data_IF_623602103855
#
_entry.id   IF_623602103855
#
_cell.length_a   1.000
_cell.length_b   1.000
_cell.length_c   1.000
_cell.angle_alpha   90.00
_cell.angle_beta   90.00
_cell.angle_gamma   90.00
#
_symmetry.space_group_name_H-M   'P 1'
#
loop_
_entity.id
_entity.type
_entity.pdbx_description
1 polymer ?
#
# COMPACT_ATOMS: atom_id res chain seq x y z
N UNK A 1 37.42 -55.10 -11.15
CA UNK A 1 36.37 -55.00 -10.80
C UNK A 1 36.47 -53.99 -9.69
N UNK A 2 36.41 -52.25 -10.26
CA UNK A 2 36.88 -51.29 -9.49
C UNK A 2 34.89 -50.82 -9.25
N UNK A 3 35.01 -50.85 -7.91
CA UNK A 3 34.13 -50.23 -7.23
C UNK A 3 33.60 -48.50 -7.29
N UNK A 4 33.20 -47.95 -7.95
CA UNK A 4 32.67 -46.72 -8.60
C UNK A 4 31.86 -46.51 -6.91
N UNK A 5 32.69 -45.64 -6.21
CA UNK A 5 31.84 -44.91 -4.73
C UNK A 5 30.80 -43.85 -5.32
N UNK A 6 29.48 -44.00 -5.84
CA UNK A 6 29.00 -42.91 -5.96
C UNK A 6 29.21 -41.84 -4.92
N UNK A 7 29.16 -40.08 -5.45
CA UNK A 7 29.98 -39.13 -4.40
C UNK A 7 28.11 -39.19 -3.81
N UNK A 8 28.17 -39.26 -2.54
CA UNK A 8 27.15 -39.14 -1.53
C UNK A 8 26.05 -37.70 -1.21
N UNK A 9 25.06 -37.92 -2.20
CA UNK A 9 24.07 -36.49 -1.35
C UNK A 9 24.78 -34.85 -1.45
N UNK A 10 25.08 -34.26 -2.75
CA UNK A 10 25.04 -32.37 -2.47
C UNK A 10 23.36 -32.55 -1.97
N UNK A 11 23.64 -31.92 -0.66
CA UNK A 11 22.30 -31.42 0.39
C UNK A 11 22.18 -30.36 -0.66
N UNK A 12 21.13 -30.40 -1.40
CA UNK A 12 20.65 -29.07 -1.99
C UNK A 12 20.65 -27.53 -0.96
N UNK A 13 21.78 -27.63 -0.77
CA UNK A 13 22.67 -26.10 0.35
C UNK A 13 21.49 -25.11 -0.39
N UNK A 14 20.86 -24.53 -0.41
CA UNK A 14 20.07 -23.26 -0.64
C UNK A 14 21.19 -22.11 -1.23
N UNK A 15 21.32 -21.24 -1.79
CA UNK A 15 22.30 -20.12 -2.21
C UNK A 15 21.51 -19.10 -1.18
N UNK A 16 22.53 -18.42 -0.03
CA UNK A 16 22.33 -17.47 1.18
C UNK A 16 21.76 -16.21 0.30
N UNK A 17 20.65 -15.95 0.57
CA UNK A 17 19.93 -14.94 0.15
C UNK A 17 20.28 -13.64 -0.20
N UNK A 18 20.10 -13.01 -1.35
CA UNK A 18 20.97 -11.47 -1.88
C UNK A 18 19.91 -10.44 -1.16
N UNK A 19 20.62 -9.50 -1.16
CA UNK A 19 19.99 -8.03 -1.34
C UNK A 19 19.03 -7.93 -1.99
N UNK A 20 18.90 -8.26 -3.33
CA UNK A 20 17.65 -7.78 -4.34
C UNK A 20 16.78 -8.93 -3.69
N UNK A 21 16.92 -10.19 -3.44
CA UNK A 21 16.04 -11.59 -3.11
C UNK A 21 15.17 -11.20 -1.76
N UNK A 22 15.66 -10.78 -0.98
CA UNK A 22 15.38 -10.18 0.40
C UNK A 22 14.23 -9.19 0.20
N UNK A 23 14.75 -7.78 -1.02
CA UNK A 23 13.84 -6.88 -1.42
C UNK A 23 12.51 -6.87 -1.99
N UNK A 24 12.65 -8.12 -2.88
CA UNK A 24 11.49 -8.78 -3.42
C UNK A 24 10.91 -9.66 -2.67
N UNK A 25 11.31 -10.47 -1.79
CA UNK A 25 10.38 -10.98 -0.77
C UNK A 25 9.62 -10.21 0.25
N UNK A 26 10.62 -9.44 0.81
CA UNK A 26 9.87 -8.29 1.75
C UNK A 26 8.72 -7.32 1.44
N UNK A 27 9.29 -6.86 -0.27
CA UNK A 27 8.09 -6.28 -0.70
C UNK A 27 6.83 -6.84 -0.95
N UNK A 28 6.68 -7.95 -1.79
CA UNK A 28 5.59 -8.65 -2.21
C UNK A 28 4.98 -9.12 -0.95
N UNK A 29 5.60 -9.74 0.51
CA UNK A 29 5.29 -9.76 1.64
C UNK A 29 4.31 -8.91 2.42
N UNK A 30 4.96 -6.89 2.19
CA UNK A 30 4.49 -5.71 2.88
C UNK A 30 3.37 -5.74 2.00
N UNK A 31 2.96 -5.90 0.82
CA UNK A 31 2.12 -5.33 -0.20
C UNK A 31 1.13 -6.31 -0.08
N UNK A 32 1.36 -7.55 0.21
CA UNK A 32 0.27 -8.34 0.79
C UNK A 32 -0.51 -8.51 1.84
N UNK A 33 0.22 -7.79 2.97
CA UNK A 33 0.08 -7.47 4.53
C UNK A 33 -0.67 -6.52 4.41
N UNK A 34 -0.54 -5.24 3.60
CA UNK A 34 -1.30 -4.23 3.35
C UNK A 34 -2.11 -4.36 2.91
N UNK A 35 -2.43 -4.92 1.74
CA UNK A 35 -3.71 -4.93 1.21
C UNK A 35 -4.66 -5.84 1.96
N UNK A 36 -4.18 -6.59 2.56
CA UNK A 36 -5.10 -7.46 3.70
C UNK A 36 -5.48 -6.76 4.88
N UNK A 37 -4.79 -5.97 5.42
CA UNK A 37 -5.01 -4.98 6.09
C UNK A 37 -6.19 -3.82 5.97
N UNK A 38 -5.90 -3.64 5.13
CA UNK A 38 -7.18 -2.18 3.43
C UNK A 38 -7.97 -3.23 3.57
N UNK A 39 -8.23 -4.62 3.37
CA UNK A 39 -9.94 -4.90 3.02
C UNK A 39 -10.46 -5.44 4.13
N UNK A 40 -9.27 -5.30 5.27
CA UNK A 40 -10.23 -5.60 6.26
C UNK A 40 -10.88 -4.47 7.43
N UNK A 41 -10.11 -3.21 6.87
CA UNK A 41 -9.97 -2.37 7.48
C UNK A 41 -11.31 -1.63 6.61
N UNK A 42 -11.36 -1.52 5.14
CA UNK A 42 -13.06 -1.05 4.07
C UNK A 42 -14.09 -2.00 5.01
N UNK A 43 -14.29 -3.13 5.19
CA UNK A 43 -14.98 -3.90 5.24
C UNK A 43 -15.92 -3.76 7.13
N UNK A 44 -14.96 -3.55 7.90
CA UNK A 44 -15.11 -3.34 9.42
C UNK A 44 -14.90 -2.19 10.19
N UNK A 45 -14.15 -0.86 9.44
CA UNK A 45 -13.91 0.07 9.69
C UNK A 45 -14.56 1.49 9.21
N UNK A 46 -13.97 1.52 7.75
CA UNK A 46 -14.35 2.34 7.09
C UNK A 46 -15.86 2.62 6.44
N UNK A 47 -16.60 1.62 6.34
CA UNK A 47 -17.89 1.66 6.39
C UNK A 47 -18.50 2.14 7.63
N UNK A 48 -18.33 1.86 9.24
CA UNK A 48 -18.76 1.74 10.08
C UNK A 48 -18.22 3.35 10.64
N UNK A 49 -17.56 3.73 10.49
CA UNK A 49 -16.97 4.81 10.94
C UNK A 49 -17.56 5.73 9.54
N UNK A 50 -17.72 6.14 8.89
CA UNK A 50 -18.66 6.64 7.67
C UNK A 50 -20.10 7.13 8.06
N UNK A 51 -20.21 6.08 8.81
CA UNK A 51 -22.29 6.25 9.06
C UNK A 51 -22.52 7.08 10.61
N UNK A 52 -20.88 6.76 11.78
CA UNK A 52 -21.00 7.47 12.92
C UNK A 52 -20.41 8.92 12.58
N UNK A 53 -19.62 9.35 11.83
CA UNK A 53 -19.40 10.48 11.45
C UNK A 53 -20.01 11.39 11.12
N UNK A 54 -21.08 10.63 10.09
CA UNK A 54 -22.38 11.52 10.03
C UNK A 54 -22.82 11.70 10.90
N UNK A 55 -23.45 10.98 12.22
CA UNK A 55 -24.50 11.27 13.00
C UNK A 55 -23.94 12.04 14.27
N UNK A 56 -22.32 12.05 14.61
CA UNK A 56 -21.64 13.01 15.07
C UNK A 56 -21.52 14.42 14.64
N UNK A 57 -21.76 14.09 13.35
CA UNK A 57 -22.07 15.78 13.06
C UNK A 57 -23.56 15.98 13.06
N UNK A 58 -24.31 15.47 13.25
CA UNK A 58 -25.51 16.03 13.02
C UNK A 58 -25.95 16.18 14.85
N UNK A 59 -25.10 15.26 15.86
CA UNK A 59 -25.29 15.47 17.09
C UNK A 59 -24.67 17.20 17.57
N UNK A 60 -23.38 17.55 16.85
CA UNK A 60 -22.93 18.89 17.17
C UNK A 60 -23.72 19.94 16.35
N UNK A 61 -24.04 19.78 15.52
CA UNK A 61 -25.35 20.72 14.97
C UNK A 61 -26.36 21.15 15.91
N UNK A 62 -26.94 19.96 16.45
CA UNK A 62 -28.11 20.05 17.41
C UNK A 62 -27.68 20.76 18.47
N UNK A 63 -26.30 20.22 19.74
CA UNK A 63 -25.45 20.58 20.52
C UNK A 63 -25.52 21.85 20.47
N UNK A 64 -25.13 22.76 19.33
CA UNK A 64 -25.08 24.28 19.19
C UNK A 64 -26.38 24.79 19.04
N UNK A 65 -27.31 24.57 18.44
CA UNK A 65 -28.88 24.78 18.63
C UNK A 65 -29.11 24.91 19.74
N UNK A 66 -29.07 23.92 20.64
CA UNK A 66 -29.20 24.29 22.25
C UNK A 66 -28.41 24.90 23.21
N UNK A 67 -27.49 25.44 22.42
CA UNK A 67 -26.30 26.61 23.11
C UNK A 67 -25.91 26.04 24.30
N UNK A 68 -25.46 24.66 24.44
CA UNK A 68 -24.55 23.43 25.04
C UNK A 68 -23.64 23.48 24.21
N UNK A 69 -22.24 24.23 24.76
CA UNK A 69 -21.19 24.13 24.90
C UNK A 69 -20.34 22.87 25.05
N UNK A 70 -20.83 22.71 26.14
CA UNK A 70 -20.04 21.37 27.03
C UNK A 70 -20.30 20.20 25.61
N UNK A 71 -21.50 19.82 25.83
CA UNK A 71 -21.94 18.62 24.39
C UNK A 71 -21.06 19.24 23.34
N UNK A 72 -21.06 20.14 22.63
CA UNK A 72 -20.78 20.61 21.91
C UNK A 72 -18.60 20.03 21.91
N UNK A 73 -18.46 20.51 22.87
CA UNK A 73 -16.90 19.97 22.81
C UNK A 73 -17.15 18.56 22.94
N UNK A 74 -17.66 17.80 24.06
CA UNK A 74 -17.40 16.38 24.07
C UNK A 74 -18.00 15.46 22.58
N UNK A 75 -18.94 16.44 21.62
CA UNK A 75 -18.97 15.63 20.23
C UNK A 75 -17.83 15.67 19.21
N UNK A 76 -16.99 16.89 19.85
CA UNK A 76 -16.03 17.16 18.81
C UNK A 76 -15.06 16.12 19.39
N UNK A 77 -14.59 16.03 20.53
CA UNK A 77 -14.16 15.33 21.21
C UNK A 77 -13.96 13.97 20.38
N UNK A 78 -15.14 13.31 20.59
CA UNK A 78 -15.07 12.07 20.12
C UNK A 78 -15.08 11.82 18.34
N UNK A 79 -15.45 12.68 17.40
CA UNK A 79 -15.27 13.29 16.22
C UNK A 79 -13.60 13.05 16.02
N UNK A 80 -13.25 13.46 17.00
CA UNK A 80 -11.73 13.79 16.69
C UNK A 80 -11.15 12.38 16.86
N UNK A 81 -11.99 11.62 17.84
CA UNK A 81 -11.16 9.64 18.46
C UNK A 81 -11.71 9.01 16.92
N UNK A 82 -12.51 9.59 16.31
CA UNK A 82 -13.63 8.55 14.84
C UNK A 82 -12.47 8.75 13.55
N UNK A 83 -11.87 9.92 13.98
CA UNK A 83 -11.37 10.30 12.34
C UNK A 83 -9.32 10.16 12.63
N UNK A 84 -9.25 10.05 14.17
CA UNK A 84 -8.06 9.35 14.50
C UNK A 84 -7.53 7.81 14.11
N UNK A 85 -8.51 7.50 14.36
CA UNK A 85 -8.96 5.72 14.30
C UNK A 85 -9.18 5.22 12.36
N UNK A 86 -9.55 5.98 11.87
CA UNK A 86 -9.96 5.87 10.22
C UNK A 86 -8.47 6.53 10.09
N UNK A 87 -7.73 7.35 10.34
CA UNK A 87 -6.74 7.65 9.95
C UNK A 87 -5.83 7.14 10.11
N UNK A 88 -5.34 6.72 11.43
CA UNK A 88 -4.08 5.96 11.43
C UNK A 88 -4.08 4.42 11.23
N UNK A 89 -5.26 3.72 10.79
CA UNK A 89 -5.45 2.85 9.89
C UNK A 89 -5.12 2.51 8.34
N UNK A 90 -6.15 3.78 7.99
CA UNK A 90 -5.64 4.20 6.78
C UNK A 90 -4.36 4.35 6.16
N UNK A 91 -3.66 5.27 7.48
CA UNK A 91 -1.65 5.29 6.84
C UNK A 91 -1.15 4.24 7.45
N UNK A 92 -1.62 3.24 8.60
CA UNK A 92 -0.92 2.30 8.35
C UNK A 92 -1.09 1.46 6.86
N UNK A 93 -2.40 1.05 6.23
CA UNK A 93 -2.21 0.44 5.54
C UNK A 93 -1.31 0.87 4.18
N UNK A 94 -1.32 2.16 3.88
CA UNK A 94 -1.24 3.04 2.67
C UNK A 94 0.74 2.81 2.63
N UNK A 95 0.90 3.15 3.60
CA UNK A 95 2.81 3.09 4.12
C UNK A 95 3.13 1.61 4.21
N UNK A 96 2.63 0.31 4.74
CA UNK A 96 2.75 -0.80 4.77
C UNK A 96 2.77 -0.97 2.63
N UNK A 97 2.30 -0.89 1.99
CA UNK A 97 2.01 -0.95 0.88
C UNK A 97 3.07 -0.42 0.36
N UNK A 98 3.03 1.05 0.37
CA UNK A 98 4.11 1.80 -0.44
C UNK A 98 5.50 1.49 0.10
N UNK A 99 5.80 0.74 0.91
CA UNK A 99 7.28 0.52 1.25
C UNK A 99 7.37 -1.05 0.92
N UNK A 100 6.22 -1.64 0.74
CA UNK A 100 6.72 -2.60 -0.21
C UNK A 100 7.00 -2.59 -1.85
N UNK A 101 6.02 -1.58 -2.29
CA UNK A 101 6.18 -0.88 -3.74
C UNK A 101 7.84 -0.47 -3.85
N UNK A 102 8.81 0.30 -2.66
CA UNK A 102 9.69 0.96 -2.57
C UNK A 102 10.57 -0.37 -2.20
N UNK A 103 10.49 -0.85 -1.57
CA UNK A 103 10.66 -2.98 -1.63
C UNK A 103 11.63 -2.94 -3.14
N UNK A 104 10.48 -3.45 -3.93
CA UNK A 104 10.52 -4.12 -5.10
C UNK A 104 11.47 -3.21 -5.79
N UNK A 105 11.10 -1.96 -6.09
CA UNK A 105 12.12 -0.57 -6.61
C UNK A 105 13.27 -0.79 -6.57
N UNK A 106 13.80 -0.67 -5.12
CA UNK A 106 15.43 -0.81 -4.74
C UNK A 106 15.71 -1.97 -4.96
N UNK A 107 14.63 -3.42 -5.07
CA UNK A 107 15.46 -4.41 -5.90
C UNK A 107 15.87 -4.73 -6.94
N UNK A 108 14.82 -3.89 -7.95
CA UNK A 108 15.44 -3.15 -9.25
C UNK A 108 16.76 -3.37 -9.79
N UNK A 109 16.94 -1.80 -8.87
CA UNK A 109 18.17 -0.93 -8.55
C UNK A 109 19.66 -1.86 -7.71
N UNK A 110 19.39 -2.53 -7.00
CA UNK A 110 20.77 -3.28 -6.16
C UNK A 110 21.91 -3.65 -7.21
N UNK A 111 21.74 -4.25 -8.45
CA UNK A 111 22.87 -3.80 -9.60
C UNK A 111 23.57 -2.78 -9.63
N UNK A 112 23.14 -1.79 -9.26
CA UNK A 112 23.56 -0.14 -9.58
C UNK A 112 23.84 0.71 -8.32
N UNK A 113 23.80 -0.03 -7.31
CA UNK A 113 24.30 0.81 -6.10
C UNK A 113 25.94 -0.47 -5.76
N UNK A 114 25.94 0.81 -5.73
CA UNK A 114 28.25 0.32 -5.45
C UNK A 114 28.30 0.41 -4.50
N UNK A 115 28.06 -0.87 -3.59
CA UNK A 115 27.80 -1.01 -1.87
C UNK A 115 28.59 -2.18 -1.68
N UNK A 116 29.28 -2.71 -0.73
CA UNK A 116 29.46 -4.04 -0.13
C UNK A 116 28.90 -5.24 -0.39
N UNK A 117 28.48 -6.50 -0.67
CA UNK A 117 27.44 -7.43 -0.66
C UNK A 117 26.61 -7.27 0.92
N UNK A 118 27.41 -7.52 1.64
CA UNK A 118 27.48 -7.39 3.22
C UNK A 118 27.02 -6.19 3.81
N UNK A 119 26.82 -5.01 3.09
CA UNK A 119 25.86 -3.75 3.47
C UNK A 119 25.11 -3.76 2.79
N UNK A 120 24.57 -4.28 1.60
CA UNK A 120 23.09 -4.40 0.74
C UNK A 120 22.59 -5.00 1.42
N UNK A 121 23.18 -6.09 1.83
CA UNK A 121 21.88 -7.16 2.54
C UNK A 121 21.07 -6.57 4.09
N UNK A 122 22.50 -5.62 4.40
CA UNK A 122 22.05 -5.64 5.71
C UNK A 122 20.99 -4.64 5.95
N UNK A 123 21.22 -3.33 4.71
CA UNK A 123 20.38 -2.64 4.09
C UNK A 123 19.16 -2.67 4.23
N UNK A 124 18.80 -3.75 3.38
CA UNK A 124 17.52 -4.22 2.74
C UNK A 124 17.01 -5.29 3.87
N UNK A 125 17.56 -5.95 4.90
CA UNK A 125 16.81 -6.37 5.94
C UNK A 125 16.58 -5.03 6.90
N UNK A 126 17.06 -4.08 7.29
CA UNK A 126 16.72 -2.90 7.56
C UNK A 126 15.61 -2.38 7.29
N UNK A 127 15.71 -2.36 5.95
CA UNK A 127 14.38 -1.67 5.34
C UNK A 127 13.37 -2.05 5.30
N UNK A 128 13.35 -3.70 5.29
CA UNK A 128 11.70 -4.29 5.33
C UNK A 128 11.39 -4.61 6.62
N UNK A 129 12.22 -4.42 7.90
CA UNK A 129 12.06 -4.17 9.12
C UNK A 129 11.29 -2.87 9.57
N UNK A 130 12.21 -1.72 8.93
CA UNK A 130 11.34 -0.64 9.27
C UNK A 130 9.79 -0.38 8.28
N UNK A 131 9.70 -0.87 7.25
CA UNK A 131 8.45 -1.10 6.67
C UNK A 131 7.45 -2.33 7.36
N UNK A 132 7.90 -2.73 8.13
CA UNK A 132 7.09 -3.73 8.86
C UNK A 132 6.33 -2.60 10.15
N UNK A 133 7.55 -2.33 11.00
CA UNK A 133 7.47 -1.95 12.00
C UNK A 133 7.04 -0.48 12.15
N UNK A 134 6.95 0.49 11.08
CA UNK A 134 6.32 1.81 10.46
C UNK A 134 4.77 1.68 10.74
N UNK A 135 3.78 0.56 9.86
CA UNK A 135 2.73 0.55 10.17
C UNK A 135 1.99 0.20 11.35
N UNK A 136 2.82 -0.52 11.75
CA UNK A 136 2.14 -1.28 13.45
C UNK A 136 2.53 -0.13 14.82
N UNK A 137 3.63 0.45 14.46
CA UNK A 137 3.57 1.35 14.81
C UNK A 137 2.32 3.01 14.56
N UNK A 138 2.09 2.90 13.65
CA UNK A 138 1.32 4.09 13.22
C UNK A 138 -0.59 3.23 13.64
N UNK A 139 -0.51 2.17 13.60
CA UNK A 139 -1.84 1.23 14.05
C UNK A 139 -2.12 1.46 15.24
N UNK A 140 -0.81 1.29 16.26
CA UNK A 140 -0.87 1.78 17.40
C UNK A 140 -1.08 2.57 18.42
N UNK A 141 -1.21 3.93 17.20
CA UNK A 141 -1.15 5.61 18.24
C UNK A 141 -2.76 5.41 18.67
N UNK A 142 -3.26 5.13 18.00
CA UNK A 142 -4.94 5.03 18.24
C UNK A 142 -5.36 4.16 19.71
N UNK A 143 -4.29 3.43 19.72
CA UNK A 143 -5.32 2.12 20.55
C UNK A 143 -4.14 2.61 22.20
N UNK A 144 -2.64 3.02 21.61
CA UNK A 144 -1.75 2.97 22.97
C UNK A 144 -1.30 4.60 23.11
N UNK A 145 -1.63 5.16 22.18
CA UNK A 145 -1.11 6.33 22.38
C UNK A 145 -0.20 7.09 23.42
N UNK A 146 -0.69 8.18 24.14
CA UNK A 146 0.05 8.38 25.90
C UNK A 146 0.01 7.32 26.52
N UNK A 147 -0.50 6.33 26.58
CA UNK A 147 -1.00 5.72 27.41
C UNK A 147 0.63 4.84 27.86
N UNK A 148 0.79 5.18 29.04
CA UNK A 148 2.02 4.68 29.49
C UNK A 148 3.30 5.48 29.21
N UNK A 149 3.33 6.12 28.00
CA UNK A 149 3.97 7.10 28.05
C UNK A 149 5.36 8.06 29.11
N UNK A 150 6.51 7.90 29.33
CA UNK A 150 7.17 8.79 29.66
C UNK A 150 7.13 10.31 29.11
N UNK A 151 6.78 10.51 28.31
CA UNK A 151 6.25 11.74 27.55
C UNK A 151 4.45 12.39 27.53
N UNK A 152 4.35 13.92 28.23
CA UNK A 152 3.05 14.16 28.00
C UNK A 152 2.58 14.56 26.58
N UNK A 153 3.47 14.60 25.50
CA UNK A 153 3.11 14.63 24.17
C UNK A 153 2.84 13.52 23.47
N UNK A 154 4.10 12.00 23.65
CA UNK A 154 4.46 11.67 22.31
C UNK A 154 4.15 10.38 22.54
N UNK A 155 3.46 9.60 22.12
CA UNK A 155 3.49 8.07 22.71
C UNK A 155 4.16 7.26 22.13
N UNK A 156 4.43 6.23 22.72
CA UNK A 156 5.17 5.03 22.66
C UNK A 156 5.12 4.55 20.96
N UNK A 157 3.91 4.65 20.64
CA UNK A 157 3.25 3.92 19.34
C UNK A 157 4.25 5.16 18.38
N UNK A 158 3.80 6.20 18.72
CA UNK A 158 4.43 7.41 17.74
C UNK A 158 6.15 7.09 17.72
N UNK A 159 7.02 7.13 18.67
CA UNK A 159 8.03 6.92 18.94
C UNK A 159 8.43 5.94 17.97
N UNK A 160 7.97 4.41 18.02
CA UNK A 160 8.14 3.35 17.53
C UNK A 160 7.94 3.62 15.59
N UNK A 161 7.37 4.44 15.34
CA UNK A 161 6.62 4.92 13.37
C UNK A 161 7.59 5.54 13.37
N UNK A 162 8.01 6.74 14.07
CA UNK A 162 8.91 7.72 13.86
C UNK A 162 10.47 7.25 13.71
N UNK A 163 10.95 6.44 14.75
CA UNK A 163 11.78 5.70 14.41
C UNK A 163 12.49 4.58 13.19
N UNK A 164 11.50 4.36 13.04
CA UNK A 164 11.15 3.31 12.21
C UNK A 164 10.99 3.59 10.57
N UNK A 165 10.54 5.19 10.65
CA UNK A 165 10.36 5.93 9.67
C UNK A 165 12.18 6.37 9.25
N UNK A 166 12.73 6.61 10.16
CA UNK A 166 13.75 7.19 10.43
C UNK A 166 14.62 6.48 9.87
N UNK A 167 14.89 5.09 10.20
CA UNK A 167 15.55 3.72 9.59
C UNK A 167 15.64 4.02 7.84
N UNK A 168 13.99 4.02 7.96
CA UNK A 168 13.77 4.17 6.46
C UNK A 168 14.79 4.66 5.39
N UNK A 169 14.76 6.18 6.04
CA UNK A 169 15.29 7.50 5.26
C UNK A 169 16.51 7.01 5.56
N UNK A 170 17.55 6.66 6.59
CA UNK A 170 18.51 6.53 6.41
C UNK A 170 19.46 5.53 5.50
N UNK A 171 18.48 4.27 5.57
CA UNK A 171 18.41 3.55 3.92
C UNK A 171 18.47 3.71 2.90
N UNK A 172 17.32 4.76 2.69
CA UNK A 172 17.43 5.08 1.20
C UNK A 172 18.72 5.67 0.60
N UNK A 173 18.55 6.71 2.20
CA UNK A 173 19.84 7.51 1.25
C UNK A 173 21.73 6.54 1.50
N UNK A 174 21.48 5.87 2.14
CA UNK A 174 22.67 4.91 1.32
C UNK A 174 22.67 3.97 0.17
N UNK A 175 21.19 3.97 0.16
CA UNK A 175 20.97 3.03 -1.25
C UNK A 175 21.09 4.59 -2.32
N UNK A 176 21.27 5.65 -1.66
CA UNK A 176 21.01 6.90 -3.16
C UNK A 176 22.49 7.06 -2.92
N UNK A 177 23.51 7.20 -2.40
CA UNK A 177 24.88 7.26 -1.91
C UNK A 177 25.31 6.29 -2.70
N UNK A 178 25.07 4.91 -2.74
CA UNK A 178 25.68 3.61 -3.19
C UNK A 178 25.50 3.95 -5.12
N UNK A 179 24.44 4.42 -5.24
CA UNK A 179 23.94 4.45 -6.56
C UNK A 179 24.69 5.85 -7.43
N UNK A 180 25.14 7.08 -6.50
CA UNK A 180 25.44 7.94 -6.99
C UNK A 180 26.77 8.22 -7.36
N UNK A 181 27.60 6.53 -6.33
CA UNK A 181 28.95 6.05 -6.33
C UNK A 181 29.59 5.58 -7.70
N UNK A 182 28.14 4.37 -7.88
CA UNK A 182 27.89 3.86 -9.32
C UNK A 182 28.06 4.47 -10.55
N UNK A 183 27.62 5.70 -10.67
CA UNK A 183 27.49 6.78 -11.59
C UNK A 183 28.85 7.85 -11.38
N UNK A 184 29.53 8.03 -10.50
CA UNK A 184 30.74 8.23 -10.57
C UNK A 184 31.89 7.85 -10.90
N UNK A 185 31.99 6.51 -10.36
CA UNK A 185 32.95 5.34 -10.54
C UNK A 185 32.79 4.54 -11.96
N UNK A 186 32.13 4.84 -12.32
CA UNK A 186 31.47 4.21 -13.51
C UNK A 186 31.63 2.53 -13.81
N UNK A 187 31.65 2.33 -12.17
CA UNK A 187 31.90 0.84 -11.84
C UNK A 187 31.11 0.01 -12.91
N UNK A 188 31.78 -1.58 -13.20
CA UNK A 188 30.77 -2.80 -13.59
C UNK A 188 29.62 -2.85 -12.11
N UNK A 189 28.93 -3.29 -12.66
CA UNK A 189 27.14 -3.72 -11.74
C UNK A 189 27.99 -4.66 -10.83
N UNK A 190 27.72 -4.47 -9.75
CA UNK A 190 27.93 -5.50 -8.65
C UNK A 190 27.49 -6.19 -8.54
N UNK A 191 25.97 -6.50 -9.05
CA UNK A 191 25.07 -7.63 -9.22
C UNK A 191 25.13 -8.05 -10.48
N UNK A 192 24.78 -9.84 -11.46
CA UNK A 192 24.69 -9.74 -12.78
C UNK A 192 23.00 -8.82 -13.05
N UNK A 193 22.65 -8.29 -14.42
CA UNK A 193 21.62 -7.88 -14.85
C UNK A 193 20.63 -9.04 -14.44
N UNK A 194 19.24 -8.42 -14.95
CA UNK A 194 18.17 -9.71 -14.92
C UNK A 194 18.40 -10.30 -16.14
N UNK A 195 18.23 -11.96 -16.63
CA UNK A 195 18.02 -12.01 -17.94
C UNK A 195 16.65 -11.53 -18.66
N UNK A 196 17.06 -11.32 -19.75
CA UNK A 196 16.36 -10.79 -20.94
C UNK A 196 15.29 -11.84 -21.11
N UNK A 197 14.20 -11.99 -20.00
CA UNK A 197 12.99 -12.57 -20.36
C UNK A 197 12.01 -12.42 -21.38
N UNK A 198 11.84 -13.34 -22.14
CA UNK A 198 10.51 -12.60 -23.10
C UNK A 198 9.04 -13.54 -23.02
N UNK A 199 9.04 -13.88 -21.72
CA UNK A 199 8.35 -14.35 -21.02
C UNK A 199 6.67 -13.77 -21.41
N UNK A 200 5.63 -15.16 -21.32
CA UNK A 200 4.22 -14.27 -21.78
C UNK A 200 3.69 -13.62 -20.35
N UNK A 201 4.42 -14.12 -19.00
CA UNK A 201 3.83 -13.19 -17.89
C UNK A 201 4.41 -12.01 -17.23
N UNK A 202 5.83 -11.76 -17.99
CA UNK A 202 6.36 -10.67 -17.91
C UNK A 202 5.36 -9.36 -18.85
N UNK A 203 5.48 -10.18 -20.31
CA UNK A 203 4.71 -9.07 -21.36
C UNK A 203 3.53 -8.70 -21.07
N UNK A 204 2.74 -9.61 -20.36
CA UNK A 204 1.78 -9.72 -20.12
C UNK A 204 1.50 -9.08 -18.36
N UNK A 205 2.03 -8.59 -17.48
CA UNK A 205 1.88 -7.96 -16.27
C UNK A 205 2.79 -6.69 -16.99
N UNK A 206 3.81 -6.49 -17.85
CA UNK A 206 4.27 -5.18 -17.76
C UNK A 206 2.61 -4.14 -19.00
N UNK A 207 2.02 -5.00 -19.89
CA UNK A 207 1.64 -4.38 -20.95
C UNK A 207 0.36 -4.03 -20.22
N UNK A 208 -0.48 -5.09 -19.52
CA UNK A 208 -1.22 -4.80 -18.56
C UNK A 208 -1.36 -3.73 -17.22
N UNK A 209 0.18 -3.96 -16.97
CA UNK A 209 0.54 -2.59 -16.05
C UNK A 209 0.43 -1.12 -16.59
N UNK A 210 1.02 -1.35 -17.96
CA UNK A 210 0.75 0.18 -18.93
C UNK A 210 -0.83 0.88 -19.04
N UNK A 211 -1.40 -0.45 -19.43
CA UNK A 211 -3.10 0.02 -19.72
C UNK A 211 -3.31 0.44 -18.35
N UNK A 212 -3.38 -0.32 -17.28
CA UNK A 212 -4.15 0.54 -16.14
C UNK A 212 -3.12 1.60 -15.52
N UNK A 213 -2.16 1.73 -15.59
CA UNK A 213 -1.98 3.04 -15.08
C UNK A 213 -2.49 4.49 -16.04
N UNK A 214 -2.44 4.35 -17.57
CA UNK A 214 -2.66 4.89 -18.45
C UNK A 214 -4.24 5.33 -18.49
N UNK A 215 -5.02 4.29 -17.77
CA UNK A 215 -6.50 4.27 -17.27
C UNK A 215 -7.09 5.35 -16.42
N UNK A 216 -6.00 4.88 -15.18
CA UNK A 216 -5.55 5.46 -13.61
C UNK A 216 -5.82 7.30 -14.47
N UNK A 217 -4.07 7.59 -14.78
CA UNK A 217 -4.46 8.55 -15.81
C UNK A 217 -5.55 9.58 -15.92
N UNK A 218 -5.98 8.50 -17.34
CA UNK A 218 -6.41 9.24 -17.94
C UNK A 218 -8.71 9.60 -17.02
N UNK A 219 -8.67 8.55 -16.55
CA UNK A 219 -9.62 8.89 -15.67
C UNK A 219 -9.69 9.82 -14.45
N UNK A 220 -7.98 9.99 -13.87
CA UNK A 220 -8.01 11.26 -12.85
C UNK A 220 -8.27 12.28 -13.88
N UNK A 221 -7.36 12.55 -14.86
CA UNK A 221 -7.79 13.73 -15.81
C UNK A 221 -9.23 14.00 -16.08
N UNK A 222 -10.03 13.09 -16.55
CA UNK A 222 -10.99 13.50 -16.75
C UNK A 222 -12.06 14.06 -15.34
N UNK A 223 -11.91 13.39 -14.13
CA UNK A 223 -11.82 13.95 -13.01
C UNK A 223 -11.89 15.00 -11.95
N UNK A 224 -10.23 15.29 -12.43
CA UNK A 224 -10.65 16.83 -11.98
C UNK A 224 -11.03 17.64 -13.30
N UNK A 225 -10.72 17.52 -14.56
CA UNK A 225 -11.09 18.48 -15.52
C UNK A 225 -12.87 18.99 -15.19
N UNK A 226 -13.60 17.91 -15.00
CA UNK A 226 -15.10 17.83 -14.76
C UNK A 226 -15.65 17.96 -13.48
N UNK A 227 -15.09 17.63 -12.60
CA UNK A 227 -15.84 16.95 -11.41
C UNK A 227 -15.58 17.51 -10.10
N UNK A 228 -13.78 17.92 -10.28
CA UNK A 228 -13.38 18.14 -8.45
C UNK A 228 -14.07 19.60 -8.35
N UNK A 229 -13.76 20.38 -9.25
CA UNK A 229 -13.75 21.92 -9.12
C UNK A 229 -15.34 22.06 -8.57
N UNK A 230 -16.59 21.33 -9.08
CA UNK A 230 -17.50 21.39 -8.50
C UNK A 230 -18.11 20.30 -7.71
N UNK A 231 -17.11 19.46 -6.87
CA UNK A 231 -17.07 18.96 -5.78
C UNK A 231 -16.58 20.02 -4.68
N UNK A 232 -15.84 20.71 -5.00
CA UNK A 232 -15.35 21.99 -3.92
C UNK A 232 -15.96 22.98 -3.89
N UNK A 233 -16.61 23.17 -5.10
CA UNK A 233 -17.63 24.38 -4.62
C UNK A 233 -18.87 23.98 -4.13
N UNK A 234 -19.41 22.49 -4.29
CA UNK A 234 -20.49 21.81 -3.26
C UNK A 234 -20.18 21.99 -1.75
N UNK A 235 -19.31 21.73 -1.65
CA UNK A 235 -18.79 21.11 -0.21
C UNK A 235 -18.79 22.56 0.75
N UNK A 236 -17.94 23.67 0.18
CA UNK A 236 -18.61 25.14 0.27
C UNK A 236 -19.52 25.38 0.51
N UNK A 237 -20.49 25.59 -0.03
CA UNK A 237 -21.71 26.03 -0.18
C UNK A 237 -22.61 24.84 0.87
N UNK A 238 -22.39 23.45 1.08
CA UNK A 238 -23.15 22.50 2.25
C UNK A 238 -22.60 23.46 3.32
N UNK A 239 -21.31 23.75 3.45
CA UNK A 239 -20.47 23.82 5.02
C UNK A 239 -21.46 25.41 5.64
N UNK A 240 -21.15 26.36 4.10
CA UNK A 240 -21.74 27.51 4.58
C UNK A 240 -23.50 27.74 4.95
N UNK A 241 -23.82 26.57 4.35
CA UNK A 241 -25.59 26.12 4.83
C UNK A 241 -25.65 25.74 6.14
N UNK A 242 -24.65 25.21 7.03
CA UNK A 242 -24.30 24.52 7.97
C UNK A 242 -24.28 25.52 9.14
N UNK A 243 -23.43 26.33 8.70
CA UNK A 243 -22.98 27.54 9.17
C UNK A 243 -24.24 29.01 9.45
N UNK A 244 -24.80 29.24 8.20
CA UNK A 244 -25.71 29.79 8.42
C UNK A 244 -27.23 29.29 9.47
N UNK A 245 -27.56 28.08 8.97
CA UNK A 245 -28.80 27.52 9.65
C UNK A 245 -28.50 27.17 10.96
N UNK A 246 -26.96 26.72 11.50
CA UNK A 246 -26.66 26.69 12.71
C UNK A 246 -26.91 28.39 13.83
N UNK A 247 -26.54 29.38 13.17
CA UNK A 247 -26.36 30.41 13.62
C UNK A 247 -27.68 31.23 13.71
N UNK A 248 -28.60 30.75 12.90
CA UNK A 248 -30.13 31.39 12.67
C UNK A 248 -31.21 30.55 13.24
N UNK A 249 -30.78 29.38 14.95
CA UNK A 249 -31.20 28.24 15.24
C UNK A 249 -32.24 28.15 14.07
N UNK A 250 -32.68 27.87 13.14
CA UNK A 250 -33.47 27.49 11.67
C UNK A 250 -33.01 25.96 11.77
N UNK A 251 -34.38 24.92 11.51
CA UNK A 251 -34.12 23.59 11.39
C UNK A 251 -33.31 23.37 10.37
N UNK A 252 -33.57 21.99 9.72
CA UNK A 252 -33.03 21.67 8.68
C UNK A 252 -31.29 21.58 8.53
N UNK A 253 -30.52 21.22 9.23
CA UNK A 253 -29.08 21.10 9.96
C UNK A 253 -28.72 19.98 9.51
N UNK A 254 -30.20 18.63 9.48
CA UNK A 254 -29.70 17.33 9.02
C UNK A 254 -29.92 17.21 7.65
N UNK A 255 -29.93 17.11 6.48
CA UNK A 255 -30.02 17.52 5.42
C UNK A 255 -28.61 18.01 4.93
N UNK A 256 -28.25 19.13 5.38
CA UNK A 256 -26.94 19.69 5.05
C UNK A 256 -25.73 18.83 5.77
N UNK A 257 -25.49 18.13 6.51
CA UNK A 257 -24.60 17.41 7.02
C UNK A 257 -24.92 15.71 6.31
N UNK A 258 -25.91 15.70 5.65
CA UNK A 258 -26.33 14.35 5.02
C UNK A 258 -26.04 14.73 3.61
N UNK A 259 -26.06 16.00 2.88
CA UNK A 259 -25.55 15.74 1.74
C UNK A 259 -23.72 16.39 1.87
N UNK A 260 -23.42 16.88 3.11
CA UNK A 260 -21.86 16.79 3.09
C UNK A 260 -21.14 15.82 3.53
N UNK A 261 -21.98 14.49 3.86
CA UNK A 261 -20.89 12.98 3.95
C UNK A 261 -21.54 12.22 2.67
N UNK A 262 -22.53 12.44 1.86
CA UNK A 262 -22.52 11.89 0.55
C UNK A 262 -22.18 12.41 -0.47
N UNK A 263 -21.52 13.85 -0.36
CA UNK A 263 -20.59 14.27 -1.16
C UNK A 263 -18.67 13.98 -0.65
N UNK A 264 -19.14 13.45 0.51
CA UNK A 264 -17.64 13.16 1.26
C UNK A 264 -16.77 11.88 0.55
N UNK A 265 -18.42 10.84 0.62
CA UNK A 265 -18.35 9.47 -0.33
C UNK A 265 -18.04 9.38 -1.68
N UNK A 266 -18.73 10.28 -2.57
CA UNK A 266 -18.52 10.28 -3.87
C UNK A 266 -17.41 11.21 -4.19
N UNK A 267 -16.44 11.75 -3.27
CA UNK A 267 -15.23 12.40 -3.47
C UNK A 267 -14.42 10.94 -3.39
N UNK A 268 -14.45 10.76 -2.38
CA UNK A 268 -13.56 8.98 -1.91
C UNK A 268 -13.46 8.03 -2.74
N UNK A 269 -14.46 7.70 -3.02
CA UNK A 269 -15.12 6.50 -4.15
C UNK A 269 -14.14 6.79 -5.61
N UNK A 270 -14.57 8.24 -6.15
CA UNK A 270 -13.58 8.65 -7.29
C UNK A 270 -12.58 8.57 -6.89
N UNK A 271 -11.34 9.22 -6.06
CA UNK A 271 -10.36 9.40 -5.90
C UNK A 271 -9.49 7.77 -5.74
N UNK A 272 -10.36 6.88 -4.72
CA UNK A 272 -10.09 5.46 -4.54
C UNK A 272 -9.69 4.70 -6.26
N UNK A 273 -10.97 5.18 -6.97
CA UNK A 273 -10.60 4.26 -8.27
C UNK A 273 -9.84 4.85 -8.69
N UNK A 274 -9.39 5.78 -9.33
CA UNK A 274 -8.12 6.52 -9.69
C UNK A 274 -7.13 5.94 -9.12
N UNK A 275 -6.42 6.10 -7.59
CA UNK A 275 -5.26 5.55 -6.97
C UNK A 275 -5.15 4.70 -7.15
N UNK A 276 -6.02 3.33 -7.05
CA UNK A 276 -6.10 2.11 -7.35
C UNK A 276 -5.71 1.54 -9.22
N UNK A 277 -6.24 2.08 -9.63
CA UNK A 277 -5.83 1.34 -11.03
C UNK A 277 -4.53 2.31 -11.37
N UNK A 278 -3.72 2.95 -10.82
CA UNK A 278 -2.61 3.45 -11.33
C UNK A 278 -1.84 2.46 -10.08
N UNK A 279 -2.12 2.13 -9.04
CA UNK A 279 -1.37 1.42 -7.55
C UNK A 279 -0.63 0.01 -8.49
N UNK A 280 -2.15 -0.70 -8.81
CA UNK A 280 -2.18 -2.05 -9.34
C UNK A 280 -1.38 -2.27 -11.00
N UNK A 281 -1.17 -1.26 -11.31
CA UNK A 281 -0.86 -0.91 -12.89
C UNK A 281 0.51 -1.19 -12.47
N UNK A 282 1.54 0.01 -11.58
CA UNK A 282 2.38 -0.02 -10.88
C UNK A 282 3.37 -1.26 -10.33
N UNK A 283 2.40 -1.94 -9.66
CA UNK A 283 2.58 -3.21 -9.12
C UNK A 283 2.56 -4.57 -10.06
N UNK A 284 1.73 -4.40 -11.23
CA UNK A 284 1.80 -5.53 -12.31
C UNK A 284 3.16 -4.84 -13.22
N UNK A 285 3.93 -3.98 -13.11
CA UNK A 285 4.72 -3.60 -13.79
C UNK A 285 6.33 -3.92 -13.00
N UNK A 286 6.09 -3.73 -12.05
CA UNK A 286 7.01 -4.24 -11.10
C UNK A 286 7.32 -5.52 -10.67
N UNK A 287 6.13 -6.37 -10.86
CA UNK A 287 6.18 -7.81 -10.53
C UNK A 287 7.15 -8.64 -12.02
N UNK A 288 6.57 -7.80 -13.52
CA UNK A 288 6.89 -8.10 -14.19
C UNK A 288 8.51 -8.17 -14.37
N UNK A 289 8.98 -7.86 -13.66
CA UNK A 289 10.75 -8.09 -13.43
C UNK A 289 11.04 -9.19 -12.39
N UNK A 290 9.86 -9.02 -11.59
CA UNK A 290 10.28 -10.23 -10.40
C UNK A 290 10.18 -12.17 -11.24
N UNK A 291 9.54 -11.70 -12.14
CA UNK A 291 9.05 -13.16 -12.87
C UNK A 291 10.67 -14.22 -12.68
N UNK A 292 11.10 -13.85 -12.97
CA UNK A 292 12.45 -14.95 -13.09
C UNK A 292 12.89 -15.64 -11.38
N UNK A 293 12.88 -14.51 -10.28
CA UNK A 293 12.53 -14.80 -8.79
C UNK A 293 10.92 -16.16 -8.71
N UNK A 294 10.33 -15.88 -9.72
CA UNK A 294 9.19 -16.65 -9.08
C UNK A 294 9.22 -18.57 -9.65
N UNK A 295 9.21 -19.36 -8.84
CA UNK A 295 9.91 -20.73 -9.09
C UNK A 295 8.83 -21.27 -9.00
N UNK A 296 7.45 -21.21 -9.92
CA UNK A 296 6.43 -22.02 -10.30
C UNK A 296 6.44 -22.47 -11.62
N UNK A 297 5.66 -23.70 -12.07
CA UNK A 297 5.16 -23.83 -13.00
C UNK A 297 4.89 -22.88 -14.06
N UNK A 298 5.18 -22.96 -15.35
CA UNK A 298 4.34 -21.85 -16.67
C UNK A 298 2.73 -21.61 -16.01
N UNK A 299 2.29 -23.03 -16.05
CA UNK A 299 1.07 -22.57 -15.97
C UNK A 299 0.17 -22.08 -14.80
N UNK A 300 0.99 -22.59 -13.73
CA UNK A 300 0.54 -21.57 -12.35
C UNK A 300 1.08 -20.38 -12.32
N UNK A 301 2.24 -19.73 -13.12
CA UNK A 301 2.65 -18.36 -13.46
C UNK A 301 1.63 -17.46 -13.80
N UNK A 302 0.61 -18.00 -15.15
CA UNK A 302 0.19 -17.45 -15.83
C UNK A 302 -1.39 -17.37 -15.02
N UNK A 303 -1.78 -18.39 -14.40
CA UNK A 303 -3.20 -18.19 -13.52
C UNK A 303 -2.69 -17.45 -12.35
N UNK A 304 -1.86 -17.03 -12.08
CA UNK A 304 -1.26 -15.89 -10.95
C UNK A 304 -1.48 -14.64 -11.79
N UNK A 305 -0.72 -14.76 -12.80
CA UNK A 305 -0.60 -12.91 -13.61
C UNK A 305 -2.39 -12.87 -13.89
N UNK A 306 -3.17 -13.71 -14.28
CA UNK A 306 -4.21 -13.79 -15.01
C UNK A 306 -5.50 -13.25 -13.52
N UNK A 307 -5.52 -14.08 -12.80
CA UNK A 307 -6.05 -13.47 -11.02
C UNK A 307 -5.88 -12.00 -10.92
N UNK A 308 -4.48 -12.02 -10.66
CA UNK A 308 -3.86 -10.26 -10.29
C UNK A 308 -4.75 -9.11 -10.91
N UNK A 309 -4.13 -10.07 -12.19
CA UNK A 309 -5.22 -8.76 -13.35
C UNK A 309 -6.20 -8.52 -13.64
N UNK A 310 -7.04 -9.52 -12.89
CA UNK A 310 -8.55 -9.38 -13.72
C UNK A 310 -8.88 -8.40 -11.82
N UNK A 311 -8.12 -9.20 -10.74
CA UNK A 311 -8.50 -8.08 -9.71
C UNK A 311 -8.46 -6.67 -9.93
N UNK A 312 -7.17 -6.28 -10.19
CA UNK A 312 -6.71 -4.80 -10.69
C UNK A 312 -7.53 -4.28 -11.42
N UNK A 313 -8.45 -4.77 -12.27
CA UNK A 313 -9.45 -4.57 -12.79
C UNK A 313 -10.89 -4.14 -12.26
N UNK A 314 -11.20 -5.34 -11.76
CA UNK A 314 -12.87 -5.78 -11.15
C UNK A 314 -12.34 -4.99 -9.93
N UNK A 315 -11.83 -4.38 -8.76
CA UNK A 315 -11.51 -3.43 -7.84
C UNK A 315 -12.42 -2.00 -8.09
N UNK A 316 -11.34 -1.27 -8.71
CA UNK A 316 -11.22 -0.07 -9.19
C UNK A 316 -12.54 -0.16 -10.22
N UNK A 317 -12.98 -0.60 -10.68
CA UNK A 317 -14.60 -0.16 -11.72
C UNK A 317 -15.18 -0.72 -10.28
N UNK A 318 -15.44 -1.51 -9.79
CA UNK A 318 -16.92 -1.56 -8.85
C UNK A 318 -16.57 -1.35 -7.30
N UNK A 319 -15.76 -0.48 -7.19
CA UNK A 319 -15.59 1.25 -6.25
C UNK A 319 -16.40 1.97 -7.56
N UNK A 320 -16.16 2.60 -8.61
CA UNK A 320 -16.83 3.61 -9.05
C UNK A 320 -18.50 3.17 -9.24
N UNK A 321 -18.75 2.21 -8.99
CA UNK A 321 -20.24 1.53 -9.28
C UNK A 321 -20.42 1.53 -7.77
N UNK A 322 -20.17 1.51 -6.70
CA UNK A 322 -20.84 1.44 -5.42
C UNK A 322 -21.68 2.43 -5.24
N UNK A 323 -21.33 3.64 -5.73
CA UNK A 323 -22.67 4.70 -5.58
C UNK A 323 -23.67 4.89 -6.04
N UNK A 324 -23.79 3.99 -6.99
CA UNK A 324 -25.41 3.09 -8.19
C UNK A 324 -25.66 1.75 -7.44
N UNK A 325 -25.08 1.33 -7.35
CA UNK A 325 -25.55 -0.85 -7.00
C UNK A 325 -25.23 -1.02 -5.43
N UNK A 326 -24.65 0.18 -4.53
CA UNK A 326 -24.23 -0.05 -3.27
C UNK A 326 -23.79 -1.02 -2.76
N UNK A 327 -23.79 -1.90 -1.41
CA UNK A 327 -23.56 -2.76 -0.98
C UNK A 327 -23.11 -3.88 -1.76
N UNK A 328 -23.61 -4.75 -3.22
CA UNK A 328 -23.78 -5.41 -4.06
C UNK A 328 -22.30 -5.03 -4.75
N UNK A 329 -21.86 -3.74 -5.41
CA UNK A 329 -20.71 -3.71 -5.91
C UNK A 329 -19.48 -3.57 -5.13
N UNK A 330 -20.13 -2.76 -3.85
CA UNK A 330 -18.68 -3.10 -2.97
C UNK A 330 -18.10 -3.90 -2.38
N UNK A 331 -19.34 -5.52 -2.37
CA UNK A 331 -18.67 -6.59 -2.21
C UNK A 331 -18.15 -7.27 -3.56
N UNK A 332 -18.47 -7.04 -4.35
CA UNK A 332 -17.57 -7.55 -5.42
C UNK A 332 -16.62 -6.61 -5.48
N UNK A 333 -16.29 -5.81 -5.40
CA UNK A 333 -14.87 -4.56 -5.08
C UNK A 333 -14.09 -5.11 -4.19
N UNK A 334 -14.67 -5.83 -2.92
CA UNK A 334 -13.84 -6.38 -2.38
C UNK A 334 -13.05 -8.35 -2.59
N UNK A 335 -14.32 -8.73 -3.75
CA UNK A 335 -13.46 -9.87 -4.30
C UNK A 335 -12.55 -9.45 -5.03
N UNK A 336 -12.37 -7.93 -5.73
CA UNK A 336 -11.16 -7.43 -6.52
C UNK A 336 -9.79 -7.74 -5.88
N UNK A 337 -10.38 -7.44 -4.81
CA UNK A 337 -9.27 -6.49 -3.91
C UNK A 337 -8.31 -8.19 -3.29
N UNK A 338 -8.97 -9.22 -3.37
CA UNK A 338 -8.94 -10.83 -2.54
C UNK A 338 -8.44 -11.37 -3.48
N UNK A 339 -8.82 -11.17 -5.19
CA UNK A 339 -8.04 -11.54 -6.17
C UNK A 339 -6.87 -11.13 -6.12
N UNK A 340 -6.34 -9.87 -6.24
CA UNK A 340 -5.18 -9.37 -6.19
C UNK A 340 -4.25 -10.19 -4.80
N UNK A 341 -4.76 -9.67 -3.90
CA UNK A 341 -4.12 -11.02 -2.91
C UNK A 341 -3.73 -11.97 -3.01
N UNK A 342 -4.49 -12.92 -3.45
CA UNK A 342 -4.31 -14.36 -4.15
C UNK A 342 -3.14 -14.59 -4.79
N UNK A 343 -3.21 -13.36 -6.11
CA UNK A 343 -2.24 -13.48 -7.41
C UNK A 343 -0.86 -13.05 -6.42
N UNK A 344 -0.90 -12.40 -5.73
CA UNK A 344 0.27 -11.92 -5.01
C UNK A 344 1.06 -12.95 -4.42
N UNK A 345 0.09 -13.59 -3.69
CA UNK A 345 0.51 -14.85 -2.60
C UNK A 345 0.93 -15.82 -3.34
N UNK A 346 0.56 -16.13 -4.02
CA UNK A 346 0.68 -17.35 -4.87
C UNK A 346 2.02 -16.99 -5.82
N UNK A 347 2.25 -15.86 -6.27
CA UNK A 347 3.82 -15.14 -5.90
C UNK A 347 5.04 -15.16 -5.28
N UNK A 348 4.51 -15.26 -4.31
CA UNK A 348 5.59 -14.78 -3.14
C UNK A 348 6.20 -16.44 -2.49
N UNK A 349 4.64 -17.32 -2.82
CA UNK A 349 5.47 -18.59 -2.75
C UNK A 349 6.04 -19.16 -3.61
N UNK A 350 6.08 -19.03 -4.63
CA UNK A 350 6.88 -18.96 -5.98
C UNK A 350 8.51 -18.69 -5.44
N UNK A 351 8.20 -17.20 -4.75
CA UNK A 351 9.65 -16.47 -4.96
C UNK A 351 9.87 -16.92 -3.25
N UNK A 352 9.80 -17.60 -2.79
CA UNK A 352 9.96 -18.43 -1.39
C UNK A 352 10.58 -20.18 -1.60
N UNK A 353 9.89 -20.58 -2.81
CA UNK A 353 10.38 -22.14 -3.37
C UNK A 353 11.71 -21.30 -4.34
N UNK A 354 12.35 -20.59 -4.37
CA UNK A 354 13.26 -20.09 -5.07
C UNK A 354 14.38 -20.72 -4.98
N UNK A 355 15.19 -21.54 -5.60
CA UNK A 355 16.53 -21.84 -5.01
C UNK A 355 17.75 -21.17 -4.83
N UNK A 356 17.53 -20.03 -5.19
CA UNK A 356 18.45 -18.78 -5.47
C UNK A 356 20.03 -19.18 -6.23
N UNK A 357 19.43 -19.62 -7.47
CA UNK A 357 20.76 -19.58 -9.01
C UNK A 357 21.02 -18.68 -9.63
N UNK A 358 19.89 -17.32 -9.18
CA UNK A 358 20.74 -16.24 -9.60
C UNK A 358 21.78 -15.60 -8.52
N UNK A 359 21.60 -16.14 -7.51
CA UNK A 359 22.44 -15.46 -6.16
C UNK A 359 23.52 -15.82 -6.29
N UNK A 360 23.68 -17.05 -7.06
CA UNK A 360 24.95 -17.83 -6.77
C UNK A 360 25.85 -17.56 -7.74
N UNK A 361 25.49 -16.85 -8.76
CA UNK A 361 26.31 -16.18 -9.77
C UNK A 361 27.41 -15.38 -9.24
N UNK A 362 26.83 -14.82 -8.19
CA UNK A 362 27.37 -13.36 -7.27
C UNK A 362 28.85 -14.01 -6.53
N UNK A 363 28.82 -15.29 -6.19
CA UNK A 363 29.78 -16.12 -5.46
C UNK A 363 31.26 -16.47 -5.99
N UNK A 364 31.08 -16.01 -7.42
CA UNK A 364 32.87 -16.42 -7.92
C UNK A 364 33.21 -15.59 -8.26
N UNK A 365 34.08 -14.51 -7.18
CA UNK A 365 34.99 -14.19 -6.99
C UNK A 365 35.64 -14.04 -5.86
N UNK A 366 36.90 -15.52 -5.88
CA UNK A 366 38.14 -15.31 -4.78
C UNK A 366 38.63 -14.14 -5.09
#
# INVERSE_FOLDING_TARGET
MSTQVMPTQIAATFAPMSARRLLIFGGIALIAGGMLFGDIFAVFVLHQNGGQTGQTLLAATEAVRAGNSLAVKQIFEHLGGLLEDHGTKLDAHVHMTDAGYLAILLALLQPYVALPHRRKKLLAGWFVSGGLFLPVGIFLIHYVGLAYSPFASIGWASVLADTAGAVLIVVLIAEAWGLWRFLRDNSNASEPALPVDRTWERRTLMGGGVVLVLLGFLYGAWYAGFDLYRHEAREVGILKTMLDRATVAQGGTVMAVANYGSLAAEKAVKIAAHSHLIEFGLLAMLLSFVQPYVQLSDTWKRRWVIVLLTGSIVLPVFVLLELNLGLLAGGIADIGGLLVIVGLTGMLVGVLRYGGRLDAVSGVSQ
#
